data_IF_383141095310
#
_entry.id   IF_383141095310
#
_cell.length_a   1.000
_cell.length_b   1.000
_cell.length_c   1.000
_cell.angle_alpha   90.00
_cell.angle_beta   90.00
_cell.angle_gamma   90.00
#
_symmetry.space_group_name_H-M   'P 1'
#
loop_
_entity.id
_entity.type
_entity.pdbx_description
1 polymer ?
#
# COMPACT_ATOMS: atom_id res chain seq x y z
N UNK A 1 -36.98 -9.24 -4.35
CA UNK A 1 -35.70 -8.35 -3.01
C UNK A 1 -35.26 -9.36 -1.95
N UNK A 2 -34.26 -10.21 -2.30
CA UNK A 2 -33.68 -11.48 -1.61
C UNK A 2 -32.38 -10.55 -0.97
N UNK A 3 -32.42 -9.94 0.16
CA UNK A 3 -31.65 -9.62 0.93
C UNK A 3 -30.87 -10.50 1.50
N UNK A 4 -29.84 -11.17 1.38
CA UNK A 4 -29.01 -11.97 1.92
C UNK A 4 -27.91 -10.89 2.97
N UNK A 5 -28.04 -10.11 3.30
CA UNK A 5 -27.49 -9.05 4.21
C UNK A 5 -28.51 -8.78 5.25
N UNK A 6 -28.68 -8.98 6.49
CA UNK A 6 -29.24 -8.48 7.47
C UNK A 6 -29.42 -7.34 8.07
N UNK A 7 -30.71 -6.89 7.88
CA UNK A 7 -31.02 -5.37 8.04
C UNK A 7 -30.46 -4.30 9.02
N UNK A 8 -29.74 -4.92 10.25
CA UNK A 8 -28.43 -3.95 11.52
C UNK A 8 -27.06 -4.29 10.49
N UNK A 9 -26.64 -4.82 9.31
CA UNK A 9 -25.87 -5.10 8.73
C UNK A 9 -25.90 -3.65 7.56
N UNK A 10 -27.02 -3.29 7.19
CA UNK A 10 -27.06 -2.27 6.15
C UNK A 10 -25.92 -0.90 6.30
N UNK A 11 -25.40 -0.81 5.54
CA UNK A 11 -24.37 0.09 5.18
C UNK A 11 -24.95 1.54 4.80
N UNK A 12 -24.80 2.81 5.06
CA UNK A 12 -25.15 3.71 4.67
C UNK A 12 -24.85 5.12 5.07
N UNK A 13 -24.70 5.96 4.09
CA UNK A 13 -23.46 7.23 4.66
C UNK A 13 -22.56 8.06 4.05
N UNK A 14 -21.75 9.11 4.58
CA UNK A 14 -20.73 9.20 3.77
C UNK A 14 -18.98 9.23 4.71
N UNK A 15 -18.50 8.55 4.16
CA UNK A 15 -17.05 8.39 4.65
C UNK A 15 -15.89 9.22 3.78
N UNK A 16 -14.88 9.67 4.67
CA UNK A 16 -13.59 10.04 4.30
C UNK A 16 -12.35 8.74 4.56
N UNK A 17 -11.87 7.94 3.66
CA UNK A 17 -11.22 7.49 3.61
C UNK A 17 -9.84 8.31 4.63
N UNK A 18 -8.83 6.91 5.09
CA UNK A 18 -7.45 7.59 5.34
C UNK A 18 -6.77 7.57 5.06
N UNK A 19 -5.60 8.70 4.19
CA UNK A 19 -4.60 8.91 3.34
C UNK A 19 -4.28 8.12 2.95
N UNK A 20 -3.58 7.93 1.52
CA UNK A 20 -2.72 7.36 1.06
C UNK A 20 -1.25 6.95 1.76
N UNK A 21 -1.45 5.50 2.73
CA UNK A 21 -0.44 5.38 3.22
C UNK A 21 1.30 5.40 2.16
N UNK A 22 1.11 4.78 0.76
CA UNK A 22 1.73 4.99 -0.37
C UNK A 22 2.66 6.29 -0.46
N UNK A 23 1.78 7.17 -0.54
CA UNK A 23 2.18 8.89 -0.21
C UNK A 23 2.74 9.54 0.58
N UNK A 24 2.00 9.13 1.53
CA UNK A 24 3.02 9.47 2.73
C UNK A 24 3.98 9.26 2.88
N UNK A 25 4.24 8.09 3.24
CA UNK A 25 5.71 7.51 2.89
C UNK A 25 6.71 8.20 1.93
N UNK A 26 6.27 8.09 0.90
CA UNK A 26 7.09 9.02 -0.32
C UNK A 26 7.33 10.36 -0.14
N UNK A 27 6.18 11.33 0.15
CA UNK A 27 6.25 12.17 0.32
C UNK A 27 7.47 12.86 2.07
N UNK A 28 6.77 11.85 3.16
CA UNK A 28 7.77 11.96 3.90
C UNK A 28 9.09 11.83 3.83
N UNK A 29 9.86 11.29 2.70
CA UNK A 29 11.01 10.61 2.78
C UNK A 29 11.97 12.01 1.27
N UNK A 30 10.47 12.18 0.56
CA UNK A 30 11.24 13.84 -0.07
C UNK A 30 11.04 15.06 1.04
N UNK A 31 10.67 15.10 1.46
CA UNK A 31 10.77 15.80 2.61
C UNK A 31 11.80 16.21 3.70
N UNK A 32 12.18 14.89 3.95
CA UNK A 32 13.69 15.00 4.40
C UNK A 32 14.53 15.04 3.78
N UNK A 33 14.56 14.75 2.56
CA UNK A 33 15.50 15.26 1.58
C UNK A 33 15.50 16.81 1.42
N UNK A 34 14.63 17.87 1.49
CA UNK A 34 14.37 18.54 1.20
C UNK A 34 15.26 19.63 1.93
N UNK A 35 15.31 20.84 1.52
CA UNK A 35 15.64 22.20 2.26
C UNK A 35 14.66 23.05 2.69
N UNK A 36 14.55 23.32 4.05
CA UNK A 36 13.31 24.07 4.34
C UNK A 36 12.61 23.18 4.93
N UNK A 37 11.20 23.81 4.98
CA UNK A 37 10.13 23.85 6.02
C UNK A 37 9.40 23.05 4.77
N UNK A 38 9.01 21.94 4.94
CA UNK A 38 7.47 21.41 4.36
C UNK A 38 6.30 20.94 5.21
N UNK A 39 5.50 21.24 4.56
CA UNK A 39 3.77 21.02 5.20
C UNK A 39 3.10 19.99 4.69
N UNK A 40 3.06 18.79 5.69
CA UNK A 40 1.73 17.52 4.60
C UNK A 40 0.58 17.50 5.56
N UNK A 41 -0.34 17.91 4.67
CA UNK A 41 -1.95 18.13 5.46
C UNK A 41 -2.19 16.23 4.70
N UNK A 42 -3.29 16.25 5.49
CA UNK A 42 -3.95 15.02 5.59
C UNK A 42 -3.32 13.70 5.67
N UNK A 43 -2.22 14.14 6.44
CA UNK A 43 -1.83 12.94 6.71
C UNK A 43 -2.21 11.98 7.78
N UNK A 44 -2.28 10.72 7.64
CA UNK A 44 -2.66 9.94 8.49
C UNK A 44 -1.42 9.18 9.71
N UNK A 45 -1.78 9.33 11.31
CA UNK A 45 -0.70 8.64 11.97
C UNK A 45 -0.96 7.47 12.47
N UNK A 46 -1.04 6.72 10.93
CA UNK A 46 -1.04 5.36 11.36
C UNK A 46 0.57 4.45 12.12
N UNK A 47 0.48 3.22 11.89
CA UNK A 47 1.76 2.32 12.54
C UNK A 47 2.51 2.36 11.32
N UNK A 48 2.59 2.65 10.34
CA UNK A 48 3.30 2.85 9.26
C UNK A 48 4.23 4.12 8.92
N UNK A 49 3.09 4.86 9.09
CA UNK A 49 3.60 6.82 9.24
C UNK A 49 4.56 6.95 10.31
N UNK A 50 3.89 6.71 11.07
CA UNK A 50 4.48 6.81 12.51
C UNK A 50 5.93 6.39 12.41
N UNK A 51 6.13 5.39 11.80
CA UNK A 51 7.77 4.77 11.72
C UNK A 51 8.41 5.39 10.50
N UNK A 52 7.38 5.84 9.87
CA UNK A 52 8.22 6.56 8.45
C UNK A 52 9.29 7.80 9.08
N UNK A 53 7.88 8.45 9.70
CA UNK A 53 8.35 9.67 10.78
C UNK A 53 9.61 9.65 11.62
N UNK A 54 9.86 8.60 12.50
CA UNK A 54 11.02 7.84 13.55
C UNK A 54 12.09 7.96 12.21
N UNK A 55 12.10 7.02 11.33
CA UNK A 55 13.25 7.05 10.43
C UNK A 55 13.89 8.11 9.60
N UNK A 56 12.76 9.35 8.99
CA UNK A 56 13.16 10.91 8.92
C UNK A 56 13.85 11.66 10.54
N UNK A 57 13.17 11.04 11.15
CA UNK A 57 14.14 12.24 12.43
C UNK A 57 15.57 11.47 12.96
N UNK A 58 15.56 10.40 13.23
CA UNK A 58 16.89 9.37 12.89
C UNK A 58 17.84 10.05 11.47
N UNK A 59 17.24 10.05 10.35
CA UNK A 59 18.15 10.53 9.54
C UNK A 59 18.23 11.94 9.05
N UNK A 60 17.70 12.79 10.58
CA UNK A 60 18.18 14.09 10.52
C UNK A 60 17.01 15.31 10.74
N UNK A 61 15.57 15.14 9.79
CA UNK A 61 14.54 15.70 9.65
C UNK A 61 14.01 16.22 11.36
N UNK A 62 13.71 17.14 11.98
CA UNK A 62 12.62 17.65 13.16
C UNK A 62 10.97 17.51 11.95
N UNK A 63 10.52 16.83 13.03
CA UNK A 63 9.14 16.70 12.81
C UNK A 63 8.52 17.68 13.64
N UNK A 64 7.23 18.06 13.19
CA UNK A 64 6.76 18.85 14.58
C UNK A 64 4.93 18.20 13.98
N UNK A 65 4.16 17.81 14.97
CA UNK A 65 2.52 17.59 14.64
C UNK A 65 2.26 18.55 15.09
N UNK A 66 1.21 18.97 14.13
CA UNK A 66 0.64 20.48 14.38
C UNK A 66 -1.34 20.22 14.94
N UNK A 67 -1.54 18.80 14.30
CA UNK A 67 -3.02 18.48 14.20
C UNK A 67 -2.90 16.95 13.82
N UNK A 68 -4.05 16.62 14.17
CA UNK A 68 -4.25 15.31 13.59
C UNK A 68 -3.72 14.83 12.60
N UNK A 69 -4.15 15.50 11.57
CA UNK A 69 -3.93 15.47 9.93
C UNK A 69 -2.85 16.44 9.37
N UNK A 70 -2.13 17.31 10.36
CA UNK A 70 -0.73 17.76 9.27
C UNK A 70 0.19 18.16 10.34
N UNK A 71 1.60 17.72 9.47
CA UNK A 71 2.78 18.00 10.12
C UNK A 71 3.64 18.41 9.36
N UNK A 72 4.48 19.11 10.21
CA UNK A 72 6.08 19.87 9.36
C UNK A 72 6.79 19.62 9.50
N UNK A 73 7.94 19.36 8.69
CA UNK A 73 9.22 18.71 8.72
C UNK A 73 10.04 19.83 8.55
N UNK A 74 10.72 19.74 9.13
CA UNK A 74 12.04 20.43 8.74
C UNK A 74 13.11 19.86 8.35
N UNK A 75 13.25 19.87 6.58
CA UNK A 75 14.38 19.05 6.07
C UNK A 75 15.72 19.05 6.11
N UNK A 76 16.30 18.29 5.49
CA UNK A 76 17.94 18.10 5.66
C UNK A 76 18.64 17.02 6.48
N UNK A 77 18.88 16.02 5.27
CA UNK A 77 19.61 14.93 5.78
C UNK A 77 21.36 14.68 6.51
N UNK A 78 20.72 14.66 7.41
CA UNK A 78 22.09 14.51 8.51
C UNK A 78 21.91 13.43 9.18
N UNK A 79 22.34 12.23 8.87
CA UNK A 79 22.02 11.12 9.82
C UNK A 79 22.15 11.26 11.84
N UNK A 80 21.42 11.57 12.64
CA UNK A 80 21.80 11.38 14.31
C UNK A 80 22.26 10.30 14.70
N UNK A 81 21.88 8.98 14.22
CA UNK A 81 22.17 7.69 14.63
C UNK A 81 22.38 6.80 13.56
N UNK A 82 23.01 5.34 14.39
CA UNK A 82 23.53 3.94 13.36
C UNK A 82 22.59 3.38 13.16
N UNK A 83 21.33 3.67 13.73
CA UNK A 83 20.18 2.72 13.95
C UNK A 83 18.73 3.27 13.03
N UNK A 84 18.30 2.53 12.39
CA UNK A 84 17.24 2.83 11.58
C UNK A 84 16.19 1.87 11.81
N UNK A 85 14.83 1.90 12.78
CA UNK A 85 13.29 1.24 12.49
C UNK A 85 12.72 1.29 11.97
N UNK A 86 12.35 0.82 11.20
CA UNK A 86 10.89 0.87 10.04
C UNK A 86 9.81 0.45 10.33
N UNK A 87 10.21 -0.40 11.61
CA UNK A 87 8.68 -1.00 12.45
C UNK A 87 8.28 -2.48 11.19
N UNK A 88 6.72 -2.53 10.73
CA UNK A 88 6.70 -3.62 10.05
C UNK A 88 6.28 -3.15 8.32
N UNK A 89 7.20 -2.25 8.15
CA UNK A 89 6.87 -1.36 6.90
C UNK A 89 7.55 -2.30 6.08
N UNK A 90 7.20 -2.88 5.01
CA UNK A 90 8.36 -3.60 3.83
C UNK A 90 8.42 -2.55 2.96
N UNK A 91 7.72 -1.09 2.45
CA UNK A 91 8.10 0.10 1.58
C UNK A 91 9.14 0.70 2.39
N UNK A 92 8.82 1.32 4.13
CA UNK A 92 10.10 1.97 4.60
C UNK A 92 11.38 1.69 4.54
N UNK A 93 11.65 -0.25 4.65
CA UNK A 93 12.95 -1.14 4.44
C UNK A 93 13.27 -0.61 3.24
N UNK A 94 12.52 -0.62 1.97
CA UNK A 94 12.84 -0.89 0.73
C UNK A 94 13.60 0.69 0.25
N UNK A 95 12.59 1.77 0.93
CA UNK A 95 12.63 3.64 0.54
C UNK A 95 13.68 3.91 1.53
N UNK A 96 13.92 3.49 2.63
CA UNK A 96 15.09 4.35 3.89
C UNK A 96 16.29 3.61 3.44
N UNK A 97 16.37 2.56 2.95
CA UNK A 97 17.95 1.91 2.74
C UNK A 97 18.57 2.79 1.61
N UNK A 98 18.50 3.04 0.59
CA UNK A 98 18.92 3.76 -0.25
C UNK A 98 19.24 4.88 0.01
N UNK A 99 18.07 5.39 0.62
CA UNK A 99 18.25 7.35 1.49
C UNK A 99 19.43 6.58 2.53
N UNK A 100 19.46 5.90 3.42
CA UNK A 100 20.70 5.87 4.17
C UNK A 100 21.84 5.74 4.00
N UNK A 101 21.74 5.04 2.31
CA UNK A 101 23.30 4.68 1.85
C UNK A 101 23.75 6.09 1.14
N UNK A 102 23.03 7.29 1.16
CA UNK A 102 23.68 8.48 1.28
C UNK A 102 24.80 9.08 2.12
N UNK A 103 24.20 8.61 3.48
CA UNK A 103 26.04 8.77 4.37
C UNK A 103 26.82 7.96 4.16
N UNK A 104 27.98 9.29 4.52
CA UNK A 104 29.46 8.27 4.49
C UNK A 104 30.12 7.62 6.18
N UNK A 105 28.83 7.32 6.21
CA UNK A 105 28.77 6.28 7.14
C UNK A 105 27.58 4.78 7.52
N UNK A 106 28.19 4.11 8.34
CA UNK A 106 27.36 2.67 8.42
C UNK A 106 25.61 3.14 9.56
N UNK A 107 25.28 2.68 8.58
CA UNK A 107 23.39 3.09 9.10
C UNK A 107 22.69 1.21 9.05
N UNK A 108 22.59 0.74 10.07
CA UNK A 108 21.71 -0.26 10.59
C UNK A 108 20.23 -0.14 10.14
N UNK A 109 19.82 -1.21 8.80
CA UNK A 109 18.13 -0.76 9.30
C UNK A 109 17.98 -1.53 9.74
N UNK A 110 16.84 -2.10 10.51
CA UNK A 110 15.91 -2.80 11.56
C UNK A 110 14.46 -2.54 11.07
N UNK A 111 13.53 -3.85 11.72
CA UNK A 111 11.88 -3.82 11.54
C UNK A 111 11.77 -5.00 12.44
N UNK A 112 10.92 -4.91 12.38
CA UNK A 112 9.46 -5.69 13.50
C UNK A 112 8.88 -6.78 13.02
N UNK A 113 7.72 -7.16 13.49
CA UNK A 113 7.17 -8.45 13.07
C UNK A 113 7.56 -9.46 11.37
N UNK A 114 6.31 -9.21 10.86
CA UNK A 114 6.21 -10.16 10.01
C UNK A 114 7.94 -9.37 8.78
N UNK A 115 7.57 -8.35 8.90
CA UNK A 115 9.17 -7.91 7.91
C UNK A 115 9.97 -8.83 8.43
N UNK A 116 10.63 -9.13 9.13
CA UNK A 116 11.54 -9.53 9.59
C UNK A 116 11.97 -10.89 8.74
N UNK A 117 10.80 -11.67 8.27
CA UNK A 117 10.40 -12.50 7.29
C UNK A 117 10.89 -12.18 5.90
N UNK A 118 10.75 -11.09 5.22
CA UNK A 118 10.00 -11.13 4.04
C UNK A 118 11.86 -10.53 3.04
N UNK A 119 11.85 -10.55 1.95
CA UNK A 119 13.44 -10.90 1.37
C UNK A 119 13.36 -9.41 1.21
N UNK A 120 14.87 -8.72 1.25
CA UNK A 120 15.62 -7.87 0.92
C UNK A 120 16.69 -8.15 -0.28
N UNK A 121 16.79 -9.23 -0.22
CA UNK A 121 18.18 -10.00 -1.22
C UNK A 121 18.52 -8.66 -2.73
N UNK A 122 17.35 -9.02 -3.33
CA UNK A 122 17.03 -7.67 -4.32
C UNK A 122 17.85 -6.52 -4.13
N UNK A 123 18.22 -6.24 -2.89
CA UNK A 123 18.73 -4.34 -2.53
C UNK A 123 20.12 -5.08 -2.67
N UNK A 124 20.87 -6.15 -2.20
CA UNK A 124 22.36 -6.00 -2.21
C UNK A 124 23.58 -5.82 -3.13
N UNK A 125 23.13 -6.40 -4.53
CA UNK A 125 24.19 -6.33 -5.47
C UNK A 125 23.46 -4.65 -6.27
N UNK A 126 22.58 -4.55 -6.56
CA UNK A 126 22.34 -2.58 -7.08
C UNK A 126 23.15 -1.90 -6.26
N UNK A 127 22.97 -2.27 -4.65
CA UNK A 127 23.31 -0.67 -4.08
C UNK A 127 24.93 -1.15 -3.91
N UNK A 128 25.95 -2.06 -3.97
CA UNK A 128 27.19 -2.64 -3.99
C UNK A 128 27.71 -1.86 -5.76
N UNK A 129 26.78 -2.84 -6.31
CA UNK A 129 27.44 -1.56 -7.90
C UNK A 129 27.38 0.00 -7.96
N UNK A 130 26.57 0.55 -7.17
CA UNK A 130 26.49 1.99 -6.70
C UNK A 130 27.60 2.48 -5.47
N UNK A 131 28.07 1.37 -5.05
CA UNK A 131 29.37 1.76 -4.44
C UNK A 131 29.12 1.92 -3.62
N UNK A 132 28.32 1.13 -2.68
CA UNK A 132 28.06 0.88 -1.40
C UNK A 132 28.36 -0.23 -0.91
N UNK A 133 29.07 -0.02 0.94
CA UNK A 133 28.99 -1.33 1.21
C UNK A 133 27.76 -1.81 2.13
N UNK A 134 27.64 -3.28 2.10
CA UNK A 134 26.17 -3.82 2.58
C UNK A 134 26.70 -4.94 3.03
N UNK A 135 26.30 -5.31 4.35
CA UNK A 135 25.82 -6.55 5.24
C UNK A 135 24.74 -6.71 5.59
N UNK A 136 24.06 -7.95 5.39
CA UNK A 136 22.68 -8.42 5.34
C UNK A 136 22.50 -9.75 6.35
N UNK A 137 21.79 -10.19 6.98
CA UNK A 137 21.10 -10.93 7.67
C UNK A 137 20.93 -12.44 6.68
N UNK A 138 21.35 -12.51 5.53
CA UNK A 138 21.13 -13.26 5.20
C UNK A 138 19.44 -13.28 3.81
N UNK A 139 19.60 -12.02 3.32
CA UNK A 139 19.05 -11.76 2.73
C UNK A 139 17.66 -10.67 3.23
N UNK A 140 17.93 -10.43 4.37
CA UNK A 140 16.37 -10.08 5.13
C UNK A 140 17.20 -9.37 6.06
N UNK A 141 16.13 -8.33 6.88
CA UNK A 141 16.45 -7.41 7.88
C UNK A 141 17.07 -8.00 9.19
N UNK A 142 18.08 -7.36 10.04
CA UNK A 142 18.55 -6.61 9.71
C UNK A 142 19.73 -6.07 8.53
N UNK A 143 19.78 -4.96 8.10
CA UNK A 143 20.69 -4.73 6.85
C UNK A 143 21.63 -3.51 7.28
N UNK A 144 22.88 -3.51 7.33
CA UNK A 144 23.75 -2.97 7.62
C UNK A 144 24.31 -2.16 5.61
N UNK A 145 24.03 -0.73 5.50
CA UNK A 145 24.35 0.22 4.43
C UNK A 145 25.73 1.25 5.13
N UNK A 146 26.64 1.28 4.19
CA UNK A 146 27.84 2.17 4.40
C UNK A 146 27.82 3.28 2.71
N UNK A 147 27.09 4.01 2.86
CA UNK A 147 27.76 4.76 1.56
C UNK A 147 29.30 5.81 1.59
N UNK A 148 29.13 6.78 0.61
CA UNK A 148 28.13 7.43 0.41
C UNK A 148 27.60 6.66 -1.03
N UNK A 149 26.59 6.52 -1.30
CA UNK A 149 26.10 6.03 -2.65
C UNK A 149 26.60 7.23 -3.65
N UNK A 150 27.39 6.54 -5.56
CA UNK A 150 28.01 7.52 -5.85
C UNK A 150 27.39 7.72 -7.13
N UNK A 151 26.07 6.98 -7.97
CA UNK A 151 25.57 6.69 -8.76
C UNK A 151 26.48 5.96 -9.79
N UNK A 152 25.49 6.12 -10.77
CA UNK A 152 26.64 5.04 -12.82
C UNK A 152 25.00 4.18 -12.95
N UNK A 153 25.69 3.66 -13.61
CA UNK A 153 24.76 2.15 -14.35
C UNK A 153 24.29 0.62 -13.07
N UNK A 154 23.11 1.01 -12.87
CA UNK A 154 22.69 -0.40 -12.31
C UNK A 154 21.69 -1.11 -12.75
N UNK A 155 21.63 -2.55 -12.61
CA UNK A 155 20.46 -3.31 -13.23
C UNK A 155 19.63 -3.71 -11.61
N UNK A 156 18.17 -3.18 -11.58
CA UNK A 156 17.42 -4.39 -10.98
C UNK A 156 16.90 -4.76 -11.22
N UNK A 157 16.45 -6.16 -10.40
CA UNK A 157 14.98 -6.71 -10.79
C UNK A 157 14.07 -6.01 -10.14
N UNK A 158 12.97 -5.73 -10.87
CA UNK A 158 11.62 -5.41 -10.91
C UNK A 158 10.65 -6.07 -10.58
N UNK A 159 11.02 -7.64 -10.85
CA UNK A 159 9.78 -8.59 -10.53
C UNK A 159 9.13 -8.96 -9.15
N UNK A 160 9.90 -8.90 -8.61
CA UNK A 160 9.43 -9.09 -7.05
C UNK A 160 8.93 -8.17 -6.67
N UNK A 161 9.01 -6.66 -6.67
CA UNK A 161 8.53 -5.53 -6.24
C UNK A 161 9.09 -3.92 -6.70
N UNK A 162 8.37 -2.95 -7.00
CA UNK A 162 8.24 -1.78 -7.38
C UNK A 162 8.86 -0.80 -6.39
N UNK A 163 9.18 -1.33 -4.98
CA UNK A 163 9.43 -0.88 -3.89
C UNK A 163 10.90 -0.48 -3.74
N UNK A 164 12.02 -1.37 -4.37
CA UNK A 164 13.55 -0.68 -4.03
C UNK A 164 13.40 0.04 -5.25
N UNK A 165 12.83 0.06 -6.44
CA UNK A 165 12.95 0.87 -7.47
C UNK A 165 12.28 2.62 -6.99
N UNK A 166 11.62 2.45 -6.35
CA UNK A 166 10.85 3.52 -5.44
C UNK A 166 11.93 4.19 -4.79
N UNK A 167 12.36 3.54 -3.92
CA UNK A 167 13.91 4.05 -2.77
C UNK A 167 15.06 4.43 -3.70
N UNK A 168 15.79 3.85 -4.78
CA UNK A 168 16.06 4.34 -5.64
C UNK A 168 16.28 5.72 -6.44
N UNK A 169 14.60 5.85 -7.09
CA UNK A 169 14.19 7.12 -7.85
C UNK A 169 14.20 8.14 -6.44
N UNK A 170 13.99 8.08 -5.82
CA UNK A 170 13.80 9.10 -4.34
C UNK A 170 15.30 9.17 -3.78
N UNK A 171 16.70 8.68 -3.72
CA UNK A 171 18.28 9.19 -2.98
C UNK A 171 18.77 9.25 -4.17
N UNK A 172 18.55 8.48 -5.57
CA UNK A 172 19.76 8.56 -6.68
C UNK A 172 20.23 10.26 -6.94
N UNK A 173 18.57 11.28 -7.16
CA UNK A 173 18.98 12.55 -7.15
C UNK A 173 20.01 13.44 -6.64
N UNK A 174 20.42 12.93 -5.21
CA UNK A 174 21.36 13.66 -4.48
C UNK A 174 22.62 12.78 -4.91
N UNK A 175 22.89 11.59 -5.27
CA UNK A 175 23.90 11.00 -5.49
C UNK A 175 25.13 11.90 -6.29
N UNK A 176 26.34 12.10 -6.20
CA UNK A 176 27.59 13.08 -7.35
C UNK A 176 27.58 12.66 -8.33
N UNK A 177 26.69 11.79 -8.92
CA UNK A 177 27.24 11.40 -10.88
C UNK A 177 25.97 10.84 -11.28
N UNK A 178 25.20 10.63 -12.03
CA UNK A 178 24.36 10.92 -12.72
C UNK A 178 24.29 8.70 -12.81
N UNK A 179 23.06 8.38 -13.24
CA UNK A 179 22.65 7.12 -12.96
C UNK A 179 21.99 6.65 -13.96
N UNK A 180 21.96 5.76 -14.70
CA UNK A 180 21.34 4.85 -15.18
C UNK A 180 20.65 3.93 -14.93
N UNK A 181 19.50 3.45 -14.25
CA UNK A 181 18.50 2.67 -13.81
C UNK A 181 18.04 1.44 -14.68
N UNK A 182 18.45 0.25 -15.20
CA UNK A 182 18.04 -0.85 -15.82
C UNK A 182 16.86 -1.63 -14.93
N UNK A 183 15.76 -1.80 -14.68
CA UNK A 183 14.86 -2.21 -14.25
C UNK A 183 14.60 -3.60 -15.17
N UNK A 184 14.63 -5.24 -15.08
CA UNK A 184 13.78 -6.40 -15.23
C UNK A 184 12.65 -6.28 -14.81
N UNK A 185 11.92 -6.85 -15.87
CA UNK A 185 10.67 -7.62 -15.46
C UNK A 185 9.63 -6.29 -14.12
N UNK A 186 9.78 -4.91 -14.78
CA UNK A 186 8.79 -3.94 -13.86
C UNK A 186 7.71 -4.67 -13.68
N UNK A 187 6.82 -4.25 -12.49
CA UNK A 187 5.99 -5.01 -11.64
C UNK A 187 4.72 -3.97 -10.68
N UNK A 188 3.50 -3.86 -10.62
CA UNK A 188 3.40 -2.97 -9.44
C UNK A 188 3.73 -1.17 -10.40
N UNK A 189 4.08 -1.13 -11.19
CA UNK A 189 3.79 0.67 -12.44
C UNK A 189 3.63 1.44 -11.70
N UNK A 190 2.31 1.47 -11.41
CA UNK A 190 1.20 2.77 -10.94
C UNK A 190 2.14 2.82 -9.65
N UNK A 191 2.64 2.21 -9.03
CA UNK A 191 3.37 2.76 -7.79
C UNK A 191 4.45 3.53 -8.20
N UNK A 192 5.48 3.29 -9.20
CA UNK A 192 6.58 4.09 -9.58
C UNK A 192 6.51 5.38 -10.06
N UNK A 193 4.79 5.28 -11.13
CA UNK A 193 4.25 6.83 -11.23
C UNK A 193 3.96 7.18 -9.96
N UNK A 194 3.68 7.09 -9.25
CA UNK A 194 3.07 7.74 -7.12
C UNK A 194 4.92 8.44 -7.23
N UNK A 195 6.08 7.70 -7.65
CA UNK A 195 7.25 8.18 -6.86
C UNK A 195 7.86 9.05 -7.60
N UNK A 196 7.44 8.66 -9.00
CA UNK A 196 7.78 9.98 -10.39
C UNK A 196 6.94 11.12 -10.04
N UNK A 197 5.60 11.19 -9.48
CA UNK A 197 5.01 12.20 -9.37
C UNK A 197 5.35 12.90 -7.85
N UNK A 198 5.57 12.21 -6.66
CA UNK A 198 6.08 12.68 -5.66
C UNK A 198 6.91 13.57 -5.82
N UNK A 199 8.38 13.26 -6.01
CA UNK A 199 9.46 13.67 -6.62
C UNK A 199 9.68 15.00 -7.50
N UNK A 200 8.95 14.42 -8.46
CA UNK A 200 8.57 16.15 -9.12
C UNK A 200 7.72 17.33 -8.93
N UNK A 201 7.10 16.81 -8.19
CA UNK A 201 6.71 18.15 -7.02
C UNK A 201 7.35 18.53 -6.00
N UNK A 202 8.07 17.59 -5.36
CA UNK A 202 9.13 18.56 -4.97
C UNK A 202 10.39 19.15 -5.81
N UNK A 203 10.30 18.73 -6.72
CA UNK A 203 11.22 19.71 -7.44
C UNK A 203 12.76 19.06 -8.85
N UNK A 204 12.44 17.67 -8.19
CA UNK A 204 13.02 16.72 -9.06
C UNK A 204 13.06 16.05 -10.24
N UNK A 205 13.59 16.41 -11.34
CA UNK A 205 13.64 15.67 -12.33
C UNK A 205 13.74 14.12 -12.36
N UNK A 206 13.12 12.86 -13.37
CA UNK A 206 13.56 11.68 -13.73
C UNK A 206 13.35 11.51 -15.20
N UNK A 207 14.51 11.48 -15.70
CA UNK A 207 14.03 11.10 -17.85
C UNK A 207 13.71 9.73 -17.38
N UNK A 208 12.70 9.55 -18.11
CA UNK A 208 11.93 8.05 -18.29
C UNK A 208 11.12 7.99 -19.58
N UNK A 209 10.63 7.07 -20.56
CA UNK A 209 9.90 6.71 -21.36
C UNK A 209 8.81 6.68 -20.68
N UNK A 210 7.62 7.35 -21.05
CA UNK A 210 6.33 7.35 -20.42
C UNK A 210 5.73 5.74 -21.62
N UNK A 211 5.18 4.97 -19.80
CA UNK A 211 4.90 3.23 -20.22
C UNK A 211 6.11 2.53 -19.91
N UNK A 212 6.87 3.21 -20.72
CA UNK A 212 8.10 2.12 -20.28
C UNK A 212 9.01 2.20 -18.73
N UNK A 213 8.78 1.47 -18.19
CA UNK A 213 9.56 1.36 -16.93
C UNK A 213 11.10 0.76 -17.26
N UNK A 214 11.59 0.24 -18.16
CA UNK A 214 12.87 -0.81 -18.28
C UNK A 214 13.84 0.16 -18.17
N UNK A 215 13.61 1.61 -18.16
CA UNK A 215 15.08 2.29 -18.07
C UNK A 215 14.99 3.55 -17.45
N UNK A 216 15.77 4.23 -16.68
CA UNK A 216 15.55 5.54 -15.63
C UNK A 216 16.54 6.43 -16.33
N UNK A 217 16.56 7.54 -16.36
CA UNK A 217 17.76 7.91 -16.37
C UNK A 217 18.06 9.38 -14.98
N UNK A 218 18.57 9.15 -14.03
CA UNK A 218 18.33 10.84 -12.73
C UNK A 218 19.85 11.04 -13.41
N UNK A 219 19.56 12.48 -13.58
CA UNK A 219 20.83 13.73 -13.23
C UNK A 219 21.37 13.67 -11.58
N UNK A 220 22.47 13.57 -11.71
CA UNK A 220 22.91 13.88 -9.84
C UNK A 220 23.49 15.14 -9.35
N UNK A 221 23.24 15.29 -8.11
CA UNK A 221 23.80 16.26 -7.59
C UNK A 221 21.86 17.42 -7.53
N UNK A 222 21.10 17.21 -8.07
CA UNK A 222 19.80 17.75 -7.75
C UNK A 222 19.54 17.81 -6.34
N UNK A 223 18.48 18.22 -5.81
CA UNK A 223 17.90 19.04 -4.47
C UNK A 223 16.42 19.18 -4.51
N UNK A 224 16.03 18.63 -3.55
CA UNK A 224 14.33 18.98 -3.07
C UNK A 224 14.00 19.94 -2.77
N UNK A 225 13.09 20.48 -3.31
CA UNK A 225 12.13 21.68 -2.44
C UNK A 225 10.97 21.61 -1.47
N UNK A 226 11.64 22.08 -0.41
CA UNK A 226 10.58 22.32 0.94
C UNK A 226 8.99 22.83 0.04
N UNK A 227 7.95 21.95 0.17
CA UNK A 227 6.57 22.51 -0.23
C UNK A 227 5.33 22.17 0.72
N UNK A 228 4.56 22.81 0.37
CA UNK A 228 2.70 22.35 0.89
C UNK A 228 2.30 21.08 0.21
N UNK A 229 2.20 20.14 1.11
CA UNK A 229 1.95 18.92 0.20
C UNK A 229 0.66 18.30 0.74
N UNK A 230 -0.62 18.44 0.06
CA UNK A 230 -1.70 17.75 0.95
C UNK A 230 -2.12 15.94 -0.15
N UNK A 231 -1.57 15.08 0.89
CA UNK A 231 -1.71 14.03 0.77
C UNK A 231 -3.03 13.44 0.12
N UNK A 232 -3.23 12.70 -0.75
CA UNK A 232 -5.18 12.08 -1.33
C UNK A 232 -5.24 11.18 -0.02
N UNK A 233 -6.39 10.48 0.20
CA UNK A 233 -7.09 9.16 0.47
C UNK A 233 -6.53 8.03 -0.07
N UNK A 234 -6.65 6.93 0.43
CA UNK A 234 -5.86 5.87 0.14
C UNK A 234 -6.85 4.97 -0.55
N UNK A 235 -7.00 4.84 -1.98
CA UNK A 235 -7.75 3.69 -2.55
C UNK A 235 -7.69 2.41 -2.49
N UNK A 236 -6.83 2.03 -1.33
CA UNK A 236 -6.79 0.75 -1.49
C UNK A 236 -7.91 0.09 0.42
N UNK A 237 -7.61 1.30 1.11
CA UNK A 237 -8.46 1.59 2.10
C UNK A 237 -10.08 2.15 1.66
N UNK A 238 -10.26 2.86 0.73
CA UNK A 238 -11.52 2.94 -0.32
C UNK A 238 -11.86 1.76 -0.31
N UNK A 239 -11.07 0.63 -1.40
CA UNK A 239 -11.48 -0.20 -1.74
C UNK A 239 -12.65 -1.11 -1.13
N UNK A 240 -12.02 -1.16 0.25
CA UNK A 240 -12.91 -2.10 1.25
C UNK A 240 -13.84 -1.27 1.62
N UNK A 241 -14.34 0.04 1.90
CA UNK A 241 -15.40 0.47 2.17
C UNK A 241 -16.35 0.38 0.88
N UNK A 242 -15.85 0.54 -0.43
CA UNK A 242 -16.67 0.87 -1.86
C UNK A 242 -17.00 -0.87 -1.77
N UNK A 243 -16.09 -2.24 -1.50
CA UNK A 243 -16.96 -3.58 -1.64
C UNK A 243 -17.86 -3.67 -0.65
N UNK A 244 -17.90 -3.45 0.58
CA UNK A 244 -18.44 -3.26 1.86
C UNK A 244 -20.30 -2.68 1.23
N UNK A 245 -20.09 -1.39 0.86
CA UNK A 245 -20.97 -0.88 0.23
C UNK A 245 -21.79 -1.55 -0.86
N UNK A 246 -21.10 -2.22 -1.69
CA UNK A 246 -21.42 -3.03 -2.99
C UNK A 246 -22.17 -4.32 -2.55
N UNK A 247 -21.84 -4.96 -0.99
CA UNK A 247 -22.41 -5.90 -0.61
C UNK A 247 -23.01 -5.59 0.01
N UNK A 248 -23.84 -4.99 0.77
CA UNK A 248 -24.55 -4.25 2.25
C UNK A 248 -25.27 -2.90 2.15
N UNK A 249 -24.70 -2.11 0.85
CA UNK A 249 -25.63 -1.01 1.43
C UNK A 249 -25.27 -0.17 -0.10
N UNK A 250 -25.61 1.25 0.64
CA UNK A 250 -24.82 2.40 -0.52
C UNK A 250 -24.17 3.64 0.22
N UNK A 251 -23.15 3.67 -0.06
CA UNK A 251 -21.59 4.83 0.84
C UNK A 251 -21.49 5.55 0.04
N UNK A 252 -21.15 6.78 0.03
CA UNK A 252 -20.27 7.43 -0.55
C UNK A 252 -18.91 7.90 0.26
N UNK A 253 -18.13 7.62 -0.75
CA UNK A 253 -16.34 7.77 -0.34
C UNK A 253 -16.02 9.06 -1.11
N UNK A 254 -15.73 9.79 0.18
CA UNK A 254 -14.99 11.17 -0.40
C UNK A 254 -13.88 10.99 -0.37
N UNK A 255 -13.17 12.38 -0.92
CA UNK A 255 -11.59 12.95 -0.91
C UNK A 255 -10.96 11.80 -1.98
N UNK A 256 -11.52 11.16 -2.89
CA UNK A 256 -10.87 10.56 -3.78
C UNK A 256 -10.79 11.14 -5.22
N UNK A 257 -9.29 11.19 -5.66
CA UNK A 257 -9.10 11.94 -7.05
C UNK A 257 -9.42 10.59 -8.04
N UNK A 258 -10.37 10.94 -9.19
CA UNK A 258 -10.18 10.18 -10.09
C UNK A 258 -8.70 10.17 -11.15
N UNK A 259 -7.68 11.23 -10.87
CA UNK A 259 -7.15 10.97 -11.60
C UNK A 259 -5.90 10.56 -11.15
N UNK A 260 -5.77 9.91 -9.70
CA UNK A 260 -5.04 9.46 -9.13
C UNK A 260 -3.80 8.30 -9.44
N UNK A 261 -2.80 8.33 -9.30
CA UNK A 261 -2.10 7.34 -9.75
C UNK A 261 -1.64 5.82 -9.05
N UNK A 262 -2.30 5.86 -8.11
CA UNK A 262 -2.87 4.70 -7.05
C UNK A 262 -3.41 3.68 -7.94
N UNK A 263 -2.36 2.40 -7.93
CA UNK A 263 -2.43 1.04 -8.24
C UNK A 263 -4.39 0.53 -8.24
N UNK A 264 -4.89 1.16 -7.07
CA UNK A 264 -5.76 0.25 -6.56
C UNK A 264 -7.58 1.56 -7.12
N UNK A 265 -7.22 2.59 -7.72
CA UNK A 265 -8.61 2.66 -8.61
C UNK A 265 -9.01 1.74 -9.24
N UNK A 266 -8.43 0.68 -9.64
CA UNK A 266 -9.17 -0.06 -10.41
C UNK A 266 -10.11 -0.73 -9.83
N UNK A 267 -10.25 -0.94 -8.82
CA UNK A 267 -11.13 -1.84 -7.63
C UNK A 267 -12.94 -1.28 -8.60
N UNK A 268 -12.88 0.11 -9.24
CA UNK A 268 -14.00 0.56 -9.77
C UNK A 268 -14.74 -0.36 -10.83
N UNK A 269 -13.27 -0.82 -11.92
CA UNK A 269 -13.38 -1.56 -13.17
C UNK A 269 -14.19 -2.70 -12.34
N UNK A 270 -13.31 -3.17 -11.27
CA UNK A 270 -13.86 -4.76 -10.86
C UNK A 270 -15.17 -5.06 -10.31
N UNK A 271 -15.72 -3.71 -9.69
CA UNK A 271 -17.12 -3.27 -9.02
C UNK A 271 -18.47 -3.09 -9.90
N UNK A 272 -17.89 -2.56 -11.38
CA UNK A 272 -18.55 -2.76 -12.49
C UNK A 272 -18.96 -3.98 -13.06
N UNK A 273 -17.50 -4.50 -13.35
CA UNK A 273 -17.55 -5.78 -13.77
C UNK A 273 -18.66 -6.62 -12.94
N UNK A 274 -18.47 -6.64 -11.45
CA UNK A 274 -19.44 -7.07 -10.50
C UNK A 274 -20.81 -7.21 -10.61
N UNK A 275 -21.45 -5.96 -11.39
CA UNK A 275 -22.76 -5.66 -11.18
C UNK A 275 -22.85 -4.74 -10.48
N UNK A 276 -22.22 -4.30 -9.21
CA UNK A 276 -22.42 -3.07 -8.52
C UNK A 276 -23.03 -1.39 -9.09
N UNK A 277 -23.63 -0.66 -8.34
CA UNK A 277 -23.88 0.51 -8.95
C UNK A 277 -23.07 1.51 -8.77
N UNK A 278 -22.51 2.58 -9.51
CA UNK A 278 -21.56 3.18 -9.19
C UNK A 278 -21.85 4.85 -9.56
N UNK A 279 -21.70 5.91 -8.59
CA UNK A 279 -22.07 6.48 -9.42
C UNK A 279 -20.33 7.62 -9.06
N UNK A 280 -19.74 7.88 -10.17
CA UNK A 280 -18.03 8.53 -9.96
C UNK A 280 -18.21 10.10 -10.38
N UNK A 281 -17.74 10.87 -9.00
CA UNK A 281 -17.59 12.00 -9.50
C UNK A 281 -16.07 12.66 -9.05
N UNK A 282 -16.10 13.49 -9.13
CA UNK A 282 -14.48 14.47 -9.70
C UNK A 282 -13.80 14.12 -8.25
N UNK A 283 -14.39 14.08 -7.07
CA UNK A 283 -13.80 13.45 -5.86
C UNK A 283 -14.49 12.88 -5.08
N UNK A 284 -15.05 12.25 -5.54
CA UNK A 284 -16.05 11.47 -4.52
C UNK A 284 -16.56 10.17 -5.32
N UNK A 285 -16.94 8.88 -4.73
CA UNK A 285 -17.30 7.48 -5.69
C UNK A 285 -18.73 6.71 -4.78
N UNK A 286 -19.92 7.13 -5.15
CA UNK A 286 -21.11 6.76 -4.80
C UNK A 286 -20.94 5.10 -4.70
N UNK A 287 -21.11 3.90 -4.21
CA UNK A 287 -21.38 2.52 -4.23
C UNK A 287 -22.75 1.76 -3.62
N UNK A 288 -23.66 1.73 -4.54
CA UNK A 288 -24.41 1.11 -4.30
C UNK A 288 -24.44 -0.55 -4.31
N UNK A 289 -24.98 -1.22 -3.34
CA UNK A 289 -25.75 -2.42 -3.37
C UNK A 289 -26.52 -2.84 -4.92
N UNK A 290 -26.29 -3.90 -5.71
CA UNK A 290 -27.03 -4.46 -6.52
C UNK A 290 -26.76 -6.03 -6.68
N UNK A 291 -28.02 -7.18 -7.29
CA UNK A 291 -27.35 -8.36 -7.65
C UNK A 291 -25.74 -8.25 -8.07
N UNK A 292 -24.83 -9.15 -7.46
CA UNK A 292 -23.81 -9.10 -7.66
C UNK A 292 -23.43 -10.43 -8.16
N UNK A 293 -22.53 -10.51 -9.47
CA UNK A 293 -22.29 -10.90 -10.51
C UNK A 293 -20.50 -11.55 -10.55
N UNK A 294 -20.64 -13.05 -10.59
CA UNK A 294 -19.29 -13.25 -10.79
C UNK A 294 -18.14 -12.65 -11.88
N UNK A 295 -16.69 -12.46 -11.98
CA UNK A 295 -16.39 -11.73 -12.48
C UNK A 295 -14.83 -11.91 -12.84
N UNK A 296 -14.22 -11.36 -14.18
CA UNK A 296 -12.80 -11.61 -14.23
C UNK A 296 -12.19 -10.76 -14.24
N UNK A 297 -10.87 -10.80 -13.20
CA UNK A 297 -10.42 -9.12 -13.16
C UNK A 297 -8.80 -9.48 -13.42
N UNK A 298 -7.96 -9.08 -13.70
CA UNK A 298 -6.11 -8.96 -13.64
C UNK A 298 -5.68 -8.02 -12.52
N UNK A 299 -5.39 -8.55 -11.35
CA UNK A 299 -4.62 -7.93 -10.52
C UNK A 299 -3.34 -7.63 -10.41
N UNK A 300 -2.47 -8.01 -11.22
CA UNK A 300 -0.86 -8.33 -11.54
C UNK A 300 -0.60 -7.08 -11.29
N UNK A 301 -1.42 -5.29 -11.55
CA UNK A 301 -0.50 -4.13 -11.26
C UNK A 301 -1.04 -3.36 -9.79
N UNK A 302 -1.84 -4.08 -9.43
CA UNK A 302 -2.83 -3.84 -7.63
C UNK A 302 -2.66 -4.78 -6.89
N UNK A 303 -1.75 -5.22 -6.72
CA UNK A 303 -2.18 -7.25 -5.48
C UNK A 303 -2.81 -6.71 -4.46
N UNK A 304 -2.83 -5.35 -4.02
CA UNK A 304 -3.39 -4.99 -2.60
C UNK A 304 -5.05 -5.09 -2.79
N UNK A 305 -5.68 -5.43 -3.91
CA UNK A 305 -6.73 -5.46 -4.47
C UNK A 305 -7.47 -6.74 -3.57
N UNK A 306 -6.71 -7.73 -3.67
CA UNK A 306 -6.82 -9.34 -3.58
C UNK A 306 -7.76 -9.64 -2.69
N UNK A 307 -7.68 -8.67 -1.18
CA UNK A 307 -8.59 -9.08 -0.11
C UNK A 307 -10.28 -8.90 -0.46
N UNK A 308 -10.22 -7.35 -1.18
CA UNK A 308 -11.09 -6.64 -1.43
C UNK A 308 -12.02 -7.63 -2.36
N UNK A 309 -11.50 -8.06 -3.89
CA UNK A 309 -11.54 -8.25 -4.69
C UNK A 309 -11.95 -10.40 -4.03
N UNK A 310 -11.40 -10.62 -2.83
CA UNK A 310 -12.58 -11.88 -2.53
C UNK A 310 -13.43 -11.83 -2.05
N UNK A 311 -13.43 -10.40 -0.83
CA UNK A 311 -14.75 -10.38 -0.31
C UNK A 311 -15.97 -10.08 -1.85
N UNK A 312 -15.37 -9.13 -2.40
CA UNK A 312 -16.18 -9.11 -3.87
C UNK A 312 -16.89 -10.19 -4.27
N UNK A 313 -15.78 -11.27 -4.90
CA UNK A 313 -16.14 -12.48 -5.38
C UNK A 313 -16.64 -13.57 -4.91
N UNK A 314 -17.02 -13.31 -3.30
CA UNK A 314 -17.23 -14.31 -2.07
C UNK A 314 -18.80 -13.84 -1.79
N UNK A 315 -19.36 -12.48 -2.56
CA UNK A 315 -20.33 -12.08 -2.56
C UNK A 315 -21.33 -12.59 -3.89
N UNK A 316 -20.63 -12.57 -4.98
CA UNK A 316 -21.18 -12.48 -6.09
C UNK A 316 -21.42 -14.01 -6.43
N UNK A 317 -22.51 -14.16 -7.69
CA UNK A 317 -23.48 -15.23 -8.03
C UNK A 317 -22.57 -15.87 -9.13
N UNK A 318 -21.84 -17.36 -8.76
CA UNK A 318 -20.84 -17.92 -9.80
C UNK A 318 -19.55 -18.30 -9.01
N UNK A 319 -18.65 -18.27 -10.24
CA UNK A 319 -16.91 -18.46 -10.30
C UNK A 319 -16.54 -17.09 -10.91
N UNK A 320 -15.58 -16.55 -9.81
CA UNK A 320 -15.11 -15.72 -9.65
C UNK A 320 -13.30 -15.58 -10.50
N UNK A 321 -12.97 -14.97 -11.40
CA UNK A 321 -11.20 -15.50 -11.44
C UNK A 321 -10.91 -14.19 -11.69
N UNK A 322 -9.64 -14.50 -10.62
CA UNK A 322 -8.63 -12.87 -10.79
C UNK A 322 -7.37 -13.09 -10.75
N UNK A 323 -6.66 -13.01 -11.72
CA UNK A 323 -5.27 -12.97 -12.09
C UNK A 323 -4.31 -12.37 -11.14
N UNK A 324 -3.01 -12.80 -11.01
CA UNK A 324 -1.88 -12.07 -10.54
C UNK A 324 -1.59 -13.29 -9.03
N UNK A 325 -1.54 -13.88 -9.01
CA UNK A 325 -1.67 -14.49 -7.61
C UNK A 325 -0.05 -14.72 -7.34
N UNK A 326 0.85 -14.67 -8.17
CA UNK A 326 2.37 -14.76 -7.70
C UNK A 326 2.71 -13.19 -6.91
N UNK A 327 1.91 -12.32 -7.17
CA UNK A 327 2.17 -10.70 -6.48
C UNK A 327 1.81 -11.23 -4.77
N UNK A 328 0.96 -12.08 -4.26
CA UNK A 328 0.74 -12.36 -3.15
C UNK A 328 1.43 -12.89 -2.01
N UNK A 329 2.61 -13.67 -2.56
CA UNK A 329 3.71 -14.25 -1.78
C UNK A 329 4.67 -12.85 -1.34
N UNK A 330 5.25 -13.44 0.03
CA UNK A 330 6.22 -12.04 0.34
C UNK A 330 5.17 -10.55 1.11
N UNK A 331 3.79 -10.73 1.11
CA UNK A 331 3.08 -9.66 1.26
C UNK A 331 2.97 -9.98 2.91
N UNK A 332 2.37 -9.06 3.86
CA UNK A 332 2.09 -9.16 4.93
C UNK A 332 2.31 -10.57 5.81
N UNK A 333 1.54 -11.48 5.05
CA UNK A 333 1.27 -12.96 4.91
C UNK A 333 1.25 -13.38 3.53
N UNK A 334 1.28 -14.83 3.37
CA UNK A 334 1.14 -15.64 1.66
C UNK A 334 -0.46 -15.39 2.08
N UNK A 335 -0.53 -14.16 1.42
CA UNK A 335 -2.23 -13.59 1.08
C UNK A 335 -3.32 -14.67 0.50
N UNK A 336 -2.60 -15.29 -0.40
CA UNK A 336 -3.41 -16.39 -1.20
C UNK A 336 -3.54 -17.37 -0.43
N UNK A 337 -2.48 -17.84 0.15
CA UNK A 337 -2.94 -19.07 0.98
C UNK A 337 -4.20 -18.83 2.11
N UNK A 338 -3.49 -17.50 2.71
CA UNK A 338 -4.75 -17.24 4.46
C UNK A 338 -6.25 -16.72 3.77
N UNK A 339 -5.92 -16.05 2.20
CA UNK A 339 -7.55 -16.01 1.66
C UNK A 339 -8.02 -17.43 1.58
N UNK A 340 -7.43 -18.21 1.11
CA UNK A 340 -8.09 -19.52 0.69
C UNK A 340 -8.40 -20.47 2.53
N UNK A 341 -7.78 -20.08 2.85
CA UNK A 341 -7.68 -20.89 4.35
C UNK A 341 -9.11 -20.46 5.45
N UNK A 342 -8.78 -19.07 5.28
CA UNK A 342 -9.70 -18.62 6.53
C UNK A 342 -11.28 -18.13 5.75
N UNK A 343 -11.45 -17.88 3.90
CA UNK A 343 -12.81 -18.08 3.61
C UNK A 343 -13.19 -19.57 3.79
N UNK A 344 -12.50 -20.15 3.39
CA UNK A 344 -12.84 -21.82 3.52
C UNK A 344 -13.58 -22.42 4.77
N UNK A 345 -12.73 -21.91 6.01
CA UNK A 345 -13.76 -21.38 6.85
C UNK A 345 -15.32 -21.17 6.74
N UNK A 346 -15.24 -20.00 6.31
CA UNK A 346 -16.78 -19.67 6.45
C UNK A 346 -17.25 -20.03 5.03
N UNK A 347 -17.20 -21.58 4.79
CA UNK A 347 -18.04 -22.31 3.67
C UNK A 347 -17.74 -21.70 1.88
N UNK A 348 -16.11 -20.65 1.82
CA UNK A 348 -16.17 -20.12 0.89
C UNK A 348 -15.45 -20.88 -0.17
N UNK A 349 -15.14 -21.33 -0.96
CA UNK A 349 -14.04 -22.34 -1.69
C UNK A 349 -13.25 -21.46 -2.55
N UNK A 350 -11.82 -21.39 -2.90
CA UNK A 350 -10.81 -20.90 -2.98
C UNK A 350 -9.80 -21.69 -3.96
N UNK A 351 -9.63 -21.91 -5.12
CA UNK A 351 -8.46 -22.81 -6.06
C UNK A 351 -7.60 -21.45 -6.37
N UNK A 352 -6.13 -22.13 -6.11
CA UNK A 352 -5.32 -21.61 -6.43
C UNK A 352 -4.18 -22.12 -7.59
N UNK A 353 -4.35 -21.63 -8.88
CA UNK A 353 -3.53 -22.32 -9.98
C UNK A 353 -2.29 -21.50 -9.97
N UNK A 354 -1.29 -22.11 -9.84
CA UNK A 354 0.00 -21.33 -9.50
C UNK A 354 0.18 -21.16 -11.16
N UNK A 355 0.02 -22.42 -11.92
CA UNK A 355 0.77 -22.53 -13.77
C UNK A 355 0.23 -21.72 -14.10
N UNK A 356 -1.13 -21.24 -14.05
CA UNK A 356 -1.93 -20.40 -14.78
C UNK A 356 -2.15 -18.89 -14.01
N UNK A 357 -1.41 -18.77 -12.86
CA UNK A 357 -1.11 -17.35 -12.29
C UNK A 357 -2.98 -16.95 -11.76
N UNK A 358 -3.57 -17.83 -11.42
CA UNK A 358 -5.19 -17.48 -11.23
C UNK A 358 -5.54 -17.75 -9.74
N UNK A 359 -6.58 -16.84 -8.99
CA UNK A 359 -7.38 -17.01 -7.79
C UNK A 359 -8.96 -17.25 -8.63
N UNK A 360 -9.24 -18.87 -8.16
CA UNK A 360 -11.13 -18.38 -8.65
C UNK A 360 -11.57 -18.82 -7.41
N UNK A 361 -12.71 -18.16 -6.94
CA UNK A 361 -13.05 -17.86 -5.96
C UNK A 361 -15.30 -18.03 -6.41
N UNK A 362 -15.48 -18.90 -5.33
CA UNK A 362 -16.64 -19.59 -5.38
C UNK A 362 -17.58 -18.98 -4.59
N UNK A 363 -18.39 -17.80 -5.13
CA UNK A 363 -19.27 -17.06 -4.44
C UNK A 363 -20.51 -17.52 -3.85
N UNK A 364 -21.17 -17.53 -3.36
CA UNK A 364 -22.42 -18.16 -1.90
C UNK A 364 -22.61 -17.43 -0.56
N UNK A 365 -23.29 -18.63 -0.04
CA UNK A 365 -23.62 -18.17 1.43
C UNK A 365 -22.49 -18.51 2.42
N UNK A 366 -22.15 -17.44 2.87
CA UNK A 366 -21.44 -17.21 4.28
C UNK A 366 -21.78 -18.09 5.57
N UNK A 367 -20.90 -18.92 6.42
CA UNK A 367 -21.39 -19.05 7.37
C UNK A 367 -20.33 -19.12 8.47
N UNK A 368 -20.93 -18.62 9.82
CA UNK A 368 -19.67 -17.86 11.10
C UNK A 368 -19.00 -19.23 11.41
N UNK A 369 -17.66 -18.56 11.64
CA UNK A 369 -16.99 -19.28 11.92
C UNK A 369 -15.51 -18.72 12.78
N UNK A 370 -14.73 -18.97 13.74
CA UNK A 370 -13.58 -18.30 13.97
C UNK A 370 -12.53 -18.39 12.89
N UNK A 371 -11.52 -17.05 12.34
CA UNK A 371 -10.86 -16.85 11.50
C UNK A 371 -9.77 -16.21 11.73
N UNK A 372 -8.33 -16.09 11.35
CA UNK A 372 -7.32 -15.21 11.80
C UNK A 372 -7.23 -14.02 10.70
N UNK A 373 -6.83 -13.36 10.87
CA UNK A 373 -6.31 -11.92 10.50
C UNK A 373 -4.19 -12.52 10.02
N UNK A 374 -4.18 -13.39 10.55
CA UNK A 374 -2.72 -13.59 10.02
C UNK A 374 -1.20 -12.52 10.50
N UNK A 375 -2.02 -11.64 10.99
CA UNK A 375 -1.33 -9.81 11.36
C UNK A 375 -1.24 -9.39 9.92
N UNK A 376 -2.32 -9.76 9.11
CA UNK A 376 -2.71 -8.80 7.81
C UNK A 376 -3.74 -7.91 7.68
N UNK A 377 -3.46 -6.65 7.69
CA UNK A 377 -4.67 -5.71 8.11
C UNK A 377 -5.55 -5.85 6.80
N UNK A 378 -5.22 -6.24 5.64
CA UNK A 378 -6.00 -6.07 4.41
C UNK A 378 -6.75 -7.87 4.62
N UNK A 379 -6.21 -8.93 5.05
CA UNK A 379 -7.50 -9.80 5.77
C UNK A 379 -8.35 -9.67 6.44
N UNK A 380 -7.73 -8.95 7.66
CA UNK A 380 -8.81 -8.72 8.98
C UNK A 380 -9.72 -7.93 8.17
N UNK A 381 -9.86 -6.71 7.39
CA UNK A 381 -10.78 -5.89 6.94
C UNK A 381 -11.50 -6.79 5.93
N UNK A 382 -11.03 -7.43 5.04
CA UNK A 382 -12.25 -8.23 4.31
C UNK A 382 -12.87 -8.86 4.57
N UNK A 383 -12.42 -10.34 5.79
CA UNK A 383 -12.96 -10.91 6.61
C UNK A 383 -14.20 -10.12 7.54
N UNK A 384 -14.19 -9.04 7.97
CA UNK A 384 -14.73 -8.14 8.21
C UNK A 384 -15.98 -7.34 7.35
N UNK A 385 -15.82 -6.91 5.95
CA UNK A 385 -16.64 -6.50 5.17
C UNK A 385 -17.50 -8.24 4.53
N UNK A 386 -17.06 -8.94 4.64
CA UNK A 386 -17.06 -10.45 4.35
C UNK A 386 -18.62 -10.81 5.68
N UNK A 387 -18.27 -10.57 6.71
CA UNK A 387 -19.26 -10.58 7.45
C UNK A 387 -20.35 -10.04 7.89
N UNK A 388 -20.47 -8.52 7.12
CA UNK A 388 -22.09 -8.07 7.04
C UNK A 388 -22.95 -8.88 6.60
N UNK A 389 -22.19 -9.72 5.67
CA UNK A 389 -23.64 -11.32 5.51
C UNK A 389 -23.85 -12.36 6.37
N UNK A 390 -23.46 -11.99 7.35
CA UNK A 390 -23.72 -13.13 8.91
C UNK A 390 -25.10 -12.54 10.19
N UNK A 391 -25.59 -12.94 10.36
CA UNK A 391 -26.71 -12.74 11.27
C UNK A 391 -25.81 -12.75 12.72
N UNK A 392 -24.70 -13.14 12.99
CA UNK A 392 -23.83 -13.01 14.14
C UNK A 392 -22.67 -12.36 13.54
N UNK A 393 -22.02 -11.91 14.93
CA UNK A 393 -20.62 -11.23 14.94
C UNK A 393 -19.37 -12.55 14.41
N UNK A 394 -18.45 -11.96 13.51
CA UNK A 394 -17.54 -12.98 13.81
C UNK A 394 -16.48 -12.66 14.09
N UNK A 395 -15.93 -13.36 14.48
CA UNK A 395 -14.60 -13.33 15.57
C UNK A 395 -13.30 -13.01 14.65
N UNK A 396 -12.67 -12.36 14.59
CA UNK A 396 -11.36 -11.94 13.96
C UNK A 396 -10.06 -11.99 14.71
N UNK A 397 -9.66 -13.13 15.18
CA UNK A 397 -8.16 -12.86 15.90
C UNK A 397 -7.29 -12.08 15.23
N UNK A 398 -6.59 -11.02 16.25
CA UNK A 398 -5.61 -10.56 15.68
C UNK A 398 -6.12 -9.36 14.85
N UNK A 399 -7.32 -8.95 15.26
CA UNK A 399 -8.07 -7.64 14.18
C UNK A 399 -7.61 -6.62 14.45
N UNK A 400 -6.83 -6.39 15.21
CA UNK A 400 -6.08 -4.62 15.65
C UNK A 400 -4.99 -4.53 14.92
N UNK A 401 -4.77 -5.24 14.22
CA UNK A 401 -3.52 -5.18 13.06
C UNK A 401 -3.95 -4.52 11.81
N UNK A 402 -5.31 -4.02 12.02
CA UNK A 402 -6.29 -2.20 10.60
C UNK A 402 -5.09 -1.65 11.24
N UNK A 403 -4.70 -0.76 12.49
CA UNK A 403 -3.74 -0.38 12.84
C UNK A 403 -2.52 0.11 11.91
N UNK A 404 -2.34 -0.76 11.33
CA UNK A 404 -1.00 -0.78 10.36
C UNK A 404 -1.23 0.33 9.45
N UNK A 405 -2.54 0.27 8.62
CA UNK A 405 -2.91 1.40 7.62
C UNK A 405 -4.19 2.37 7.53
N UNK A 406 -5.12 1.32 8.68
CA UNK A 406 -6.39 2.17 8.59
C UNK A 406 -6.80 1.83 10.20
N UNK A 407 -6.49 2.66 11.52
CA UNK A 407 -6.78 2.18 12.87
C UNK A 407 -8.76 2.51 12.94
N UNK A 408 -8.76 3.69 12.26
CA UNK A 408 -10.38 4.27 12.73
C UNK A 408 -11.50 2.42 11.76
N UNK A 409 -11.15 1.25 11.11
CA UNK A 409 -11.96 0.73 10.28
C UNK A 409 -13.02 0.08 10.55
N UNK A 410 -12.57 -0.38 12.04
CA UNK A 410 -14.31 -1.24 12.35
C UNK A 410 -14.76 0.25 13.28
N UNK A 411 -14.70 1.10 13.45
CA UNK A 411 -15.23 2.15 14.09
C UNK A 411 -16.31 2.93 12.98
N UNK A 412 -15.53 3.24 11.48
CA UNK A 412 -16.11 3.87 10.21
C UNK A 412 -17.24 2.73 9.91
N UNK A 413 -16.91 1.41 10.01
CA UNK A 413 -17.79 0.48 9.32
C UNK A 413 -18.72 0.36 10.20
N UNK A 414 -19.05 0.53 11.62
CA UNK A 414 -19.76 0.73 12.77
C UNK A 414 -20.67 1.82 12.10
N UNK A 415 -20.10 3.37 12.16
CA UNK A 415 -20.76 4.50 11.80
C UNK A 415 -21.82 4.27 10.37
N UNK A 416 -20.87 4.05 9.47
CA UNK A 416 -21.40 3.40 8.12
C UNK A 416 -23.01 2.58 8.88
N UNK A 417 -22.97 1.22 9.67
CA UNK A 417 -24.37 0.59 10.31
C UNK A 417 -25.64 1.66 10.54
N UNK A 418 -25.09 2.52 11.85
CA UNK A 418 -25.30 2.91 12.69
C UNK A 418 -26.42 4.68 12.11
N UNK A 419 -26.33 4.74 10.76
CA UNK A 419 -27.01 6.19 10.42
C UNK A 419 -28.48 5.45 9.99
N UNK A 420 -29.44 5.32 10.76
CA UNK A 420 -30.69 5.24 10.64
C UNK A 420 -31.71 6.12 9.68
N UNK A 421 -31.85 5.63 8.52
CA UNK A 421 -32.92 6.30 7.85
C UNK A 421 -33.98 7.28 8.61
N UNK A 422 -33.67 8.24 8.32
CA UNK A 422 -34.64 9.75 8.70
C UNK A 422 -35.45 9.25 7.39
#
# INVERSE_FOLDING_TARGET
>A
MDSSVPLGNRLRGTITPPCSKSYAQRALAAALLASGRTTLRGIELCRDTRSAIAAIEALGATVEIIDENTVTIEGGFKPRTDRLNVGESGLSARLFTPIAALADKSICISGEGTLLHRPMSMMIEPLQELGVAVRDGGGRLPIEVRGPMRGGRVVVDGSMSSQFVTGLLIALPLAKRDTTIEVRGAVSTPYIDMTLETIERFGVEVMYHEGDYSEFFIEGGQSYEAIDYTIESDWSAAAMIMVAAAIAGEVRVTNLSTLSRQADTAICRALERAGASLVIEENSITVAHRDLEAFTFDATQCPDLFPALVALAAAAEGVSTIYGIERLRGKESDRGEVLKEEYGKLGIEIELDYDENVMRVVGGKVEAARVDSHDDHRIAMSLAITALRLDEPLEIKNQECVAKSYPSFFDDLELLKSTKCE
#
